data_IF_172096322138
#
_entry.id   IF_172096322138
#
_cell.length_a   1.000
_cell.length_b   1.000
_cell.length_c   1.000
_cell.angle_alpha   90.00
_cell.angle_beta   90.00
_cell.angle_gamma   90.00
#
_symmetry.space_group_name_H-M   'P 1'
#
loop_
_entity.id
_entity.type
_entity.pdbx_description
1 polymer ?
#
# COMPACT_ATOMS: atom_id res chain seq x y z
N UNK A 1 -9.19 -16.56 18.06
CA UNK A 1 -8.23 -15.32 17.57
C UNK A 1 -7.42 -15.89 16.34
N UNK A 2 -6.50 -16.70 16.86
CA UNK A 2 -5.71 -17.11 15.78
C UNK A 2 -6.17 -17.94 14.43
N UNK A 3 -7.00 -18.83 14.24
CA UNK A 3 -7.06 -19.43 13.24
C UNK A 3 -7.96 -18.68 12.30
N UNK A 4 -8.73 -17.49 12.78
CA UNK A 4 -9.22 -16.54 12.04
C UNK A 4 -8.46 -15.58 11.28
N UNK A 5 -6.73 -15.20 12.17
CA UNK A 5 -5.70 -14.67 11.24
C UNK A 5 -5.03 -15.12 10.29
N UNK A 6 -5.11 -16.57 10.82
CA UNK A 6 -4.44 -17.84 9.98
C UNK A 6 -5.03 -17.69 8.73
N UNK A 7 -7.06 -17.89 8.56
CA UNK A 7 -7.28 -17.90 7.40
C UNK A 7 -7.60 -16.75 6.53
N UNK A 8 -7.31 -15.51 6.94
CA UNK A 8 -7.28 -14.39 6.28
C UNK A 8 -5.67 -14.17 5.43
N UNK A 9 -4.49 -14.29 6.62
CA UNK A 9 -3.21 -14.60 5.89
C UNK A 9 -2.68 -15.38 4.70
N UNK A 10 -3.70 -16.49 4.89
CA UNK A 10 -3.17 -18.16 4.50
C UNK A 10 -3.51 -17.69 2.59
N UNK A 11 -4.45 -17.02 2.15
CA UNK A 11 -4.71 -17.13 1.06
C UNK A 11 -3.86 -15.81 0.52
N UNK A 12 -3.55 -14.85 0.85
CA UNK A 12 -2.26 -14.11 0.20
C UNK A 12 -1.17 -14.32 0.25
N UNK A 13 -0.52 -15.07 1.54
CA UNK A 13 0.69 -15.87 0.99
C UNK A 13 0.80 -17.18 0.10
N UNK A 14 -0.37 -17.57 -0.20
CA UNK A 14 -0.68 -18.72 -1.36
C UNK A 14 -0.21 -17.98 -2.53
N UNK A 15 -0.81 -16.51 -2.63
CA UNK A 15 -1.16 -16.25 -4.04
C UNK A 15 0.21 -15.53 -4.32
N UNK A 16 0.92 -14.88 -3.45
CA UNK A 16 2.61 -14.61 -3.47
C UNK A 16 3.09 -15.91 -4.02
N UNK A 17 3.58 -16.72 -3.11
CA UNK A 17 3.94 -17.96 -3.28
C UNK A 17 3.88 -18.53 -4.91
N UNK A 18 2.69 -19.04 -5.27
CA UNK A 18 2.06 -18.96 -6.65
C UNK A 18 2.95 -18.39 -7.40
N UNK A 19 3.05 -16.96 -7.60
CA UNK A 19 3.47 -16.08 -8.25
C UNK A 19 5.07 -16.11 -8.27
N UNK A 20 5.59 -16.29 -7.05
CA UNK A 20 6.95 -16.34 -6.86
C UNK A 20 7.60 -17.60 -7.64
N UNK A 21 6.81 -18.80 -7.54
CA UNK A 21 6.79 -19.95 -8.05
C UNK A 21 7.02 -19.84 -9.75
N UNK A 22 6.09 -19.31 -10.15
CA UNK A 22 5.27 -18.82 -11.78
C UNK A 22 6.91 -17.68 -12.13
N UNK A 23 7.13 -16.49 -11.52
CA UNK A 23 8.43 -15.75 -11.76
C UNK A 23 9.54 -16.63 -11.47
N UNK A 24 9.67 -17.05 -10.68
CA UNK A 24 11.07 -18.06 -10.59
C UNK A 24 11.58 -18.73 -12.55
N UNK A 25 10.22 -19.47 -12.97
CA UNK A 25 10.08 -20.11 -13.62
C UNK A 25 10.29 -19.83 -15.32
N UNK A 26 9.15 -18.82 -15.75
CA UNK A 26 8.93 -17.83 -16.45
C UNK A 26 9.46 -16.02 -16.81
N UNK A 27 10.09 -15.61 -15.76
CA UNK A 27 10.64 -14.67 -16.12
C UNK A 27 9.98 -13.63 -16.60
N UNK A 28 8.70 -13.50 -16.31
CA UNK A 28 7.77 -12.87 -17.22
C UNK A 28 8.16 -10.99 -16.85
N UNK A 29 7.86 -10.69 -18.28
CA UNK A 29 7.87 -8.87 -18.26
C UNK A 29 6.86 -8.34 -17.75
N UNK A 30 7.05 -7.62 -16.46
CA UNK A 30 5.99 -7.09 -15.42
C UNK A 30 5.95 -5.64 -15.72
N UNK A 31 6.33 -5.08 -17.13
CA UNK A 31 6.70 -3.16 -17.02
C UNK A 31 5.12 -3.50 -17.55
N UNK A 32 4.40 -4.31 -18.74
CA UNK A 32 2.98 -3.82 -19.63
C UNK A 32 1.88 -3.85 -18.20
N UNK A 33 1.98 -4.85 -17.47
CA UNK A 33 1.19 -5.09 -16.42
C UNK A 33 1.58 -3.89 -14.96
N UNK A 34 2.63 -3.82 -14.91
CA UNK A 34 3.03 -2.26 -14.01
C UNK A 34 1.98 -1.11 -14.65
N UNK A 35 2.60 -0.99 -15.79
CA UNK A 35 2.21 0.17 -16.20
C UNK A 35 0.42 0.10 -16.48
N UNK A 36 -0.29 -1.17 -16.74
CA UNK A 36 -1.57 -0.72 -17.00
C UNK A 36 -2.27 -0.84 -15.75
N UNK A 37 -1.48 -1.08 -14.73
CA UNK A 37 -1.99 -0.78 -13.16
C UNK A 37 -1.66 0.24 -12.61
N UNK A 38 -0.86 1.54 -12.96
CA UNK A 38 -0.59 2.92 -12.65
C UNK A 38 -1.10 3.51 -13.46
N UNK A 39 -1.37 3.32 -14.94
CA UNK A 39 -2.26 4.41 -15.64
C UNK A 39 -3.63 3.76 -15.77
N UNK A 40 -4.30 3.02 -15.33
CA UNK A 40 -5.44 2.59 -15.98
C UNK A 40 -6.59 1.54 -14.48
N UNK A 41 -5.60 0.53 -13.73
CA UNK A 41 -5.94 0.15 -13.04
C UNK A 41 -6.38 0.38 -11.76
N UNK A 42 -5.31 1.48 -11.47
CA UNK A 42 -5.73 1.94 -9.98
C UNK A 42 -6.55 3.28 -9.86
N UNK A 43 -6.52 4.38 -11.00
CA UNK A 43 -7.54 5.19 -11.20
C UNK A 43 -8.87 4.65 -10.96
N UNK A 44 -8.80 3.69 -12.02
CA UNK A 44 -10.45 2.68 -11.85
C UNK A 44 -11.13 2.29 -11.06
N UNK A 45 -10.06 1.68 -10.15
CA UNK A 45 -10.15 1.12 -8.80
C UNK A 45 -10.60 2.65 -7.74
N UNK A 46 -10.02 3.44 -7.68
CA UNK A 46 -10.09 4.16 -6.44
C UNK A 46 -11.48 5.04 -6.69
N UNK A 47 -12.02 5.16 -8.36
CA UNK A 47 -13.24 5.82 -8.62
C UNK A 47 -14.35 4.68 -8.26
N UNK A 48 -14.36 3.26 -8.58
CA UNK A 48 -15.13 2.40 -8.24
C UNK A 48 -15.28 2.33 -6.91
N UNK A 49 -14.53 2.32 -5.57
CA UNK A 49 -14.35 2.38 -4.59
C UNK A 49 -15.37 3.18 -4.22
N UNK A 50 -15.18 4.57 -4.78
CA UNK A 50 -15.66 6.02 -4.16
C UNK A 50 -17.25 6.27 -4.33
N UNK A 51 -17.12 6.10 -5.69
CA UNK A 51 -18.48 5.50 -6.45
C UNK A 51 -19.68 4.38 -5.98
N UNK A 52 -19.50 3.89 -4.61
CA UNK A 52 -19.90 2.80 -4.22
C UNK A 52 -20.94 3.35 -3.18
N UNK A 53 -21.97 3.42 -3.47
CA UNK A 53 -23.25 4.60 -1.98
C UNK A 53 -22.79 4.80 -1.02
N UNK A 54 -22.52 3.13 -0.27
CA UNK A 54 -22.11 3.33 0.97
C UNK A 54 -20.65 3.50 1.75
N UNK A 55 -20.25 4.60 1.31
CA UNK A 55 -19.08 5.35 1.47
C UNK A 55 -19.02 6.90 1.79
N UNK A 56 -19.26 7.24 2.81
CA UNK A 56 -19.43 8.57 2.81
C UNK A 56 -17.90 9.14 3.87
N UNK A 57 -16.63 9.51 2.99
CA UNK A 57 -15.68 9.69 3.50
C UNK A 57 -15.31 10.80 4.56
N UNK A 58 -16.30 11.58 5.02
CA UNK A 58 -16.44 12.69 6.07
C UNK A 58 -16.47 11.54 7.14
N UNK A 59 -17.16 10.16 7.62
CA UNK A 59 -17.19 9.07 8.34
C UNK A 59 -16.23 8.60 8.83
N UNK A 60 -15.19 8.75 8.03
CA UNK A 60 -13.64 7.43 8.16
C UNK A 60 -12.79 8.91 8.19
N UNK A 61 -12.77 10.19 8.91
CA UNK A 61 -11.66 11.04 9.21
C UNK A 61 -10.76 10.01 10.07
N UNK A 62 -11.02 9.74 10.65
CA UNK A 62 -10.47 8.83 11.73
C UNK A 62 -9.38 7.85 11.16
N UNK A 63 -10.24 7.05 10.84
CA UNK A 63 -9.52 6.22 9.92
C UNK A 63 -8.32 6.46 9.10
N UNK A 64 -8.23 7.67 8.17
CA UNK A 64 -7.18 8.38 7.25
C UNK A 64 -6.42 8.70 7.93
N UNK A 65 -6.93 9.82 9.09
CA UNK A 65 -5.97 10.20 10.32
C UNK A 65 -4.71 8.95 10.80
N UNK A 66 -5.37 8.42 10.82
CA UNK A 66 -4.76 6.94 12.05
C UNK A 66 -3.99 6.55 10.12
N UNK A 67 -4.05 6.39 9.46
CA UNK A 67 -3.47 6.05 8.37
C UNK A 67 -1.90 7.09 7.67
N UNK A 68 -2.14 8.34 8.12
CA UNK A 68 -1.29 9.29 7.85
C UNK A 68 -0.38 9.37 8.94
N UNK A 69 -0.84 9.30 10.41
CA UNK A 69 -0.29 8.75 11.55
C UNK A 69 0.88 7.61 11.24
N UNK A 70 0.45 6.35 10.83
CA UNK A 70 1.16 5.24 10.24
C UNK A 70 2.39 5.44 9.55
N UNK A 71 2.06 6.41 8.33
CA UNK A 71 3.16 6.60 7.13
C UNK A 71 3.68 7.71 7.83
N UNK A 72 3.72 8.63 8.66
CA UNK A 72 4.43 9.45 9.16
C UNK A 72 5.20 8.80 10.40
N UNK A 73 4.68 8.01 11.13
CA UNK A 73 5.22 7.65 12.43
C UNK A 73 6.24 6.36 11.91
N UNK A 74 6.48 5.55 10.96
CA UNK A 74 6.63 4.57 10.91
C UNK A 74 8.48 5.31 10.02
N UNK A 75 7.93 6.53 9.04
CA UNK A 75 9.38 7.17 9.09
C UNK A 75 10.03 8.02 10.19
N UNK A 76 9.07 8.81 11.23
CA UNK A 76 10.19 8.83 12.05
C UNK A 76 10.97 7.68 13.03
N UNK A 77 10.15 6.29 12.98
CA UNK A 77 10.61 5.71 13.72
C UNK A 77 12.25 4.79 12.70
N UNK A 78 11.72 4.91 11.46
CA UNK A 78 12.61 4.40 10.84
C UNK A 78 14.10 4.97 10.54
N UNK A 79 14.38 6.55 10.39
CA UNK A 79 14.76 7.35 10.45
C UNK A 79 16.26 7.18 11.19
N UNK A 80 15.93 6.87 12.69
CA UNK A 80 17.25 6.85 13.82
C UNK A 80 17.74 5.16 13.38
N UNK A 81 16.67 4.44 13.14
CA UNK A 81 16.94 2.92 13.10
C UNK A 81 17.84 2.91 11.70
N UNK A 82 17.73 3.56 10.44
CA UNK A 82 18.64 3.73 9.55
C UNK A 82 19.85 4.19 9.85
N UNK A 83 20.17 5.57 10.75
CA UNK A 83 21.13 5.36 11.19
C UNK A 83 21.98 4.93 11.74
N UNK A 84 21.50 4.03 12.83
CA UNK A 84 22.34 2.91 13.73
C UNK A 84 22.56 1.52 12.95
N UNK A 85 21.91 1.57 11.93
CA UNK A 85 22.18 0.44 11.56
C UNK A 85 23.52 0.55 10.31
N UNK A 86 23.46 2.07 10.11
CA UNK A 86 24.74 2.14 9.40
C UNK A 86 24.04 2.24 7.47
N UNK A 87 22.61 2.19 7.61
CA UNK A 87 21.98 2.67 5.61
C UNK A 87 21.25 3.58 5.66
N UNK A 88 21.46 4.12 4.44
CA UNK A 88 21.14 5.45 3.66
C UNK A 88 19.84 5.69 4.23
N UNK A 89 18.78 6.81 5.13
CA UNK A 89 18.25 6.86 4.91
C UNK A 89 17.27 7.39 3.89
N UNK A 90 17.44 7.41 2.71
CA UNK A 90 17.12 7.76 2.01
C UNK A 90 16.60 6.40 0.74
N UNK A 91 17.07 5.48 1.30
CA UNK A 91 16.49 3.75 1.05
C UNK A 91 15.89 3.36 1.62
N UNK A 92 16.46 3.34 2.88
CA UNK A 92 15.34 2.48 3.96
C UNK A 92 14.28 3.24 4.38
N UNK A 93 14.40 4.42 4.41
CA UNK A 93 12.95 4.97 5.01
C UNK A 93 12.25 5.10 4.14
N UNK A 94 11.79 5.35 2.94
CA UNK A 94 11.04 5.14 1.98
C UNK A 94 9.77 3.98 1.85
N UNK A 95 10.76 2.79 1.96
CA UNK A 95 10.16 1.50 1.67
C UNK A 95 9.76 1.01 3.38
N UNK A 96 9.78 2.20 4.36
CA UNK A 96 9.09 1.37 6.02
C UNK A 96 7.88 2.37 5.75
N UNK A 97 7.79 4.00 4.99
CA UNK A 97 6.56 4.27 5.41
C UNK A 97 5.74 3.89 4.54
N UNK A 98 5.79 3.67 2.77
CA UNK A 98 5.14 3.26 1.87
C UNK A 98 5.27 1.40 1.49
N UNK A 99 4.69 1.21 2.43
CA UNK A 99 4.33 -0.51 2.14
C UNK A 99 3.66 -0.42 0.86
N UNK A 100 3.66 -1.86 0.65
CA UNK A 100 3.21 -2.27 -0.35
C UNK A 100 1.31 -2.72 -0.17
N UNK A 101 0.78 -1.30 0.59
CA UNK A 101 -0.69 -1.10 0.92
C UNK A 101 -1.90 -1.68 -0.71
N UNK A 102 -1.07 -1.21 -1.75
CA UNK A 102 -1.75 -2.04 -2.85
C UNK A 102 -2.05 -3.09 -2.82
N UNK A 103 -0.84 -3.60 -3.49
CA UNK A 103 -1.14 -5.46 -3.77
C UNK A 103 -1.24 -6.41 -2.75
N UNK A 104 -0.79 -6.08 -1.69
CA UNK A 104 -0.77 -6.95 -0.18
C UNK A 104 -1.93 -6.27 0.76
N UNK A 105 -1.98 -5.32 0.74
CA UNK A 105 -3.29 -4.31 1.60
C UNK A 105 -4.79 -4.48 1.09
N UNK A 106 -4.65 -4.46 0.16
CA UNK A 106 -6.37 -4.29 -0.56
C UNK A 106 -6.67 -5.86 -0.58
N UNK A 107 -5.79 -7.14 -0.65
CA UNK A 107 -6.19 -8.08 -0.81
C UNK A 107 -6.96 -8.81 0.71
N UNK A 108 -5.66 -8.46 1.55
CA UNK A 108 -5.97 -8.70 3.04
C UNK A 108 -7.37 -7.75 3.01
N UNK A 109 -7.43 -6.89 3.56
CA UNK A 109 -8.57 -5.97 3.59
C UNK A 109 -10.25 -6.28 3.44
N UNK A 110 -10.28 -7.13 1.93
CA UNK A 110 -10.83 -7.42 0.99
C UNK A 110 -11.32 -9.18 1.66
N UNK A 111 -10.19 -9.95 2.31
CA UNK A 111 -9.87 -10.98 3.02
C UNK A 111 -10.74 -11.24 4.14
N UNK A 112 -10.24 -10.03 5.01
CA UNK A 112 -11.00 -9.97 6.26
C UNK A 112 -12.43 -9.28 6.75
N UNK A 113 -12.44 -8.10 5.71
CA UNK A 113 -14.03 -7.69 5.67
C UNK A 113 -14.82 -7.41 4.73
N UNK A 114 -14.58 -8.37 3.61
CA UNK A 114 -15.38 -8.85 2.24
C UNK A 114 -15.46 -7.35 1.63
N UNK A 115 -16.44 -7.17 0.77
CA UNK A 115 -16.66 -5.67 -0.06
C UNK A 115 -16.98 -4.54 0.98
N UNK A 116 -17.91 -4.05 1.83
CA UNK A 116 -17.77 -3.77 2.78
C UNK A 116 -16.60 -2.75 3.11
N UNK A 117 -15.32 -3.66 3.42
CA UNK A 117 -13.66 -3.11 3.71
C UNK A 117 -13.05 -2.58 2.65
N UNK A 118 -13.85 -2.73 1.04
CA UNK A 118 -13.04 -1.99 -0.15
C UNK A 118 -12.89 -0.88 0.35
N UNK A 119 -13.64 -0.36 0.16
CA UNK A 119 -14.18 1.03 0.32
C UNK A 119 -12.81 1.84 1.24
N UNK A 120 -12.99 2.15 2.88
CA UNK A 120 -11.99 2.29 3.38
C UNK A 120 -10.73 2.11 3.26
N UNK A 121 -10.26 0.66 2.99
CA UNK A 121 -9.17 0.58 2.20
C UNK A 121 -8.50 0.68 1.18
N UNK A 122 -9.53 1.04 0.41
CA UNK A 122 -9.05 2.21 -1.09
C UNK A 122 -8.66 3.48 -0.56
N UNK A 123 -9.53 3.80 0.77
CA UNK A 123 -9.21 5.42 0.93
C UNK A 123 -8.02 5.63 1.42
N UNK A 124 -7.57 4.81 2.16
CA UNK A 124 -6.36 4.51 3.27
C UNK A 124 -5.30 4.33 1.64
N UNK A 125 -5.37 3.61 0.68
CA UNK A 125 -4.47 2.96 -0.41
C UNK A 125 -4.31 4.66 -1.19
N UNK A 126 -5.24 5.54 -1.50
CA UNK A 126 -5.28 7.05 -2.18
C UNK A 126 -4.36 7.42 -0.99
N UNK A 127 -4.59 8.34 0.14
CA UNK A 127 -4.00 8.80 1.07
C UNK A 127 -2.70 8.40 0.96
N UNK A 128 -2.07 7.15 1.12
CA UNK A 128 -0.73 6.71 1.34
C UNK A 128 0.15 7.08 -0.29
N UNK A 129 -0.91 6.52 -1.64
CA UNK A 129 -0.01 7.37 -2.50
C UNK A 129 0.30 8.19 -2.84
N UNK A 130 -1.24 9.61 -2.43
CA UNK A 130 -0.83 10.23 -2.42
C UNK A 130 0.44 11.36 -1.35
N UNK A 131 0.86 10.80 -0.27
CA UNK A 131 1.90 10.59 0.30
C UNK A 131 2.90 10.17 -0.66
N UNK A 132 2.92 9.55 -0.97
CA UNK A 132 4.18 8.82 -1.73
C UNK A 132 4.83 9.63 -2.73
N UNK A 133 3.51 10.24 -3.57
CA UNK A 133 3.93 11.00 -4.31
C UNK A 133 4.20 12.34 -4.42
N UNK A 134 4.32 13.13 -2.39
CA UNK A 134 4.57 14.24 -2.73
C UNK A 134 5.71 13.97 -1.50
N UNK A 135 5.56 13.51 -0.34
CA UNK A 135 6.30 13.16 0.62
C UNK A 135 7.93 12.62 0.15
N UNK A 136 7.28 11.10 -0.36
CA UNK A 136 8.43 9.93 -0.60
C UNK A 136 9.50 10.50 -1.74
N UNK A 137 8.69 11.23 -2.45
CA UNK A 137 9.34 11.50 -3.97
C UNK A 137 10.45 13.03 -3.29
N UNK A 138 10.26 13.56 -2.12
CA UNK A 138 11.32 14.60 -1.79
C UNK A 138 12.11 14.36 -0.94
N UNK A 139 11.76 12.93 -0.13
CA UNK A 139 12.52 12.22 0.74
C UNK A 139 13.62 11.46 -0.07
N UNK A 140 13.39 10.98 -1.42
CA UNK A 140 14.02 10.33 -2.57
C UNK A 140 15.61 11.51 -3.23
N UNK A 141 14.51 12.15 -3.54
CA UNK A 141 15.12 13.91 -3.85
C UNK A 141 14.38 14.80 -4.18
N UNK A 142 15.54 15.35 -2.63
CA UNK A 142 14.89 17.05 -2.02
C UNK A 142 14.39 17.95 -3.45
N UNK A 143 15.13 17.93 -4.73
CA UNK A 143 15.23 18.87 -5.33
C UNK A 143 13.75 18.31 -6.85
N UNK A 144 13.07 17.37 -6.45
CA UNK A 144 11.95 16.98 -7.40
C UNK A 144 10.99 17.69 -7.64
N UNK A 145 11.16 18.67 -8.78
CA UNK A 145 9.83 19.09 -8.73
C UNK A 145 8.73 18.55 -9.16
N UNK A 146 7.29 19.16 -8.23
CA UNK A 146 6.42 17.92 -8.75
C UNK A 146 5.44 19.11 -9.40
#
# INVERSE_FOLDING_TARGET
MFWRIAGIITPVVLIILVGYLYGRKAHPDMAGINKATLDVIAPLLVVSAFVSKDFVLIDQWSLLLCGVAIVVGSGILAWPIAKISGMDPKTFVPPMMFNNCGNMGLPLAVFAFGSAGLAPAVALFAVSNLMHFTLGVKLVNPRAHI
#
